data_IF_698066194947
#
_entry.id   IF_698066194947
#
_cell.length_a   1.000
_cell.length_b   1.000
_cell.length_c   1.000
_cell.angle_alpha   90.00
_cell.angle_beta   90.00
_cell.angle_gamma   90.00
#
_symmetry.space_group_name_H-M   'P 1'
#
loop_
_entity.id
_entity.type
_entity.pdbx_description
1 polymer ?
#
# COMPACT_ATOMS: atom_id res chain seq x y z
N UNK A 1 -22.52 -0.87 -4.72
CA UNK A 1 -22.38 -1.91 -3.95
C UNK A 1 -20.46 -1.03 -3.83
N UNK A 2 -20.24 -0.39 -2.80
CA UNK A 2 -19.36 0.57 -2.62
C UNK A 2 -17.91 -0.07 -2.35
N UNK A 3 -16.83 -0.03 -3.09
CA UNK A 3 -15.88 -0.80 -3.48
C UNK A 3 -14.62 0.01 -2.68
N UNK A 4 -14.45 -0.64 -1.23
CA UNK A 4 -13.34 -0.06 -0.34
C UNK A 4 -12.22 -1.06 -0.19
N UNK A 5 -11.00 -0.34 -1.17
CA UNK A 5 -9.86 -0.56 -1.21
C UNK A 5 -8.55 -0.42 -0.53
N UNK A 6 -7.90 -0.51 0.48
CA UNK A 6 -6.40 -0.40 1.28
C UNK A 6 -5.30 -0.70 0.26
N UNK A 7 -4.33 0.02 0.47
CA UNK A 7 -2.98 -0.93 0.00
C UNK A 7 -1.57 -0.22 0.92
N UNK A 8 -1.00 -0.89 1.23
CA UNK A 8 0.53 -0.42 1.94
C UNK A 8 1.15 -0.64 1.47
N UNK A 9 2.11 0.41 1.14
CA UNK A 9 3.67 0.71 0.57
C UNK A 9 4.70 0.64 1.12
N UNK A 10 5.64 -0.01 1.46
CA UNK A 10 7.28 0.10 2.62
C UNK A 10 8.12 0.13 2.22
N UNK A 11 8.79 0.97 1.94
CA UNK A 11 10.26 1.20 1.16
C UNK A 11 11.23 2.22 1.47
N UNK A 12 12.19 2.35 1.57
CA UNK A 12 13.32 3.14 1.82
C UNK A 12 13.40 4.42 1.11
N UNK A 13 13.44 4.96 2.39
CA UNK A 13 13.46 6.63 1.76
C UNK A 13 14.64 7.32 2.84
N UNK A 14 16.21 7.20 2.19
CA UNK A 14 17.40 7.51 2.86
C UNK A 14 17.58 8.57 3.94
N UNK A 15 17.43 8.37 4.95
CA UNK A 15 18.11 7.61 5.89
C UNK A 15 17.27 6.38 6.65
N UNK A 16 15.47 7.07 6.04
CA UNK A 16 14.55 5.93 7.16
C UNK A 16 13.71 5.26 6.25
N UNK A 17 13.06 4.66 6.77
CA UNK A 17 11.60 3.32 6.68
C UNK A 17 10.98 3.80 7.09
N UNK A 18 9.56 3.82 5.44
CA UNK A 18 9.20 4.81 5.08
C UNK A 18 7.45 3.65 4.65
N UNK A 19 6.46 3.93 5.54
CA UNK A 19 5.19 3.04 5.36
C UNK A 19 4.33 3.76 4.45
N UNK A 20 3.51 3.79 3.68
CA UNK A 20 2.46 4.41 2.94
C UNK A 20 1.27 3.73 2.70
N UNK A 21 0.17 4.37 3.46
CA UNK A 21 -1.26 4.03 3.64
C UNK A 21 -1.85 4.55 2.44
N UNK A 22 -2.53 3.96 1.08
CA UNK A 22 -3.60 4.28 0.41
C UNK A 22 -4.71 3.82 0.91
N UNK A 23 -5.78 4.67 0.82
CA UNK A 23 -6.99 4.28 1.59
C UNK A 23 -8.00 5.14 0.55
N UNK A 24 -9.00 3.95 -0.73
CA UNK A 24 -9.59 4.33 -1.48
C UNK A 24 -10.65 3.92 -1.29
N UNK A 25 -12.15 4.60 -0.79
CA UNK A 25 -13.62 4.91 -0.42
C UNK A 25 -13.97 5.54 -1.32
N UNK A 26 -15.02 5.07 -2.59
CA UNK A 26 -15.75 5.55 -3.55
C UNK A 26 -15.23 6.72 -4.69
N UNK A 27 -14.24 6.11 -4.73
CA UNK A 27 -12.91 7.07 -5.95
C UNK A 27 -12.56 7.91 -4.87
N UNK A 28 -12.71 8.10 -3.93
CA UNK A 28 -11.93 9.14 -3.44
C UNK A 28 -10.47 8.18 -2.21
N UNK A 29 -9.33 9.12 -3.05
CA UNK A 29 -8.08 8.38 -2.46
C UNK A 29 -7.92 9.44 -0.90
N UNK A 30 -7.47 8.49 -0.04
CA UNK A 30 -7.01 9.37 1.07
C UNK A 30 -5.44 8.78 1.45
N UNK A 31 -4.82 9.65 1.79
CA UNK A 31 -3.13 8.79 2.31
C UNK A 31 -2.46 8.94 3.50
N UNK A 32 -2.12 8.31 4.04
CA UNK A 32 -1.55 8.44 5.30
C UNK A 32 0.27 8.10 5.11
N UNK A 33 1.39 9.00 5.59
CA UNK A 33 2.60 8.54 5.62
C UNK A 33 2.74 8.58 7.19
N UNK A 34 3.86 7.26 7.43
CA UNK A 34 4.47 7.02 8.84
C UNK A 34 5.66 6.92 8.26
N UNK A 35 6.76 7.34 8.69
CA UNK A 35 7.95 6.86 9.09
C UNK A 35 8.42 6.02 10.59
N UNK A 36 8.98 5.21 9.96
CA UNK A 36 9.14 3.83 10.66
C UNK A 36 10.54 3.99 11.42
N UNK A 37 11.55 4.39 10.35
CA UNK A 37 13.31 4.86 11.28
C UNK A 37 13.77 4.12 10.55
N UNK A 38 13.86 3.09 11.61
CA UNK A 38 14.55 1.35 11.15
C UNK A 38 14.19 0.25 10.74
N UNK A 39 14.72 -0.53 9.44
CA UNK A 39 14.63 -1.44 8.61
C UNK A 39 13.16 -2.38 9.83
N UNK A 40 11.91 -2.21 9.50
CA UNK A 40 10.92 -2.76 10.18
C UNK A 40 10.54 -4.30 9.78
N UNK A 41 10.43 -5.11 10.45
CA UNK A 41 10.20 -6.66 10.43
C UNK A 41 8.56 -6.74 10.35
N UNK A 42 8.33 -7.78 9.21
CA UNK A 42 6.98 -7.78 9.12
C UNK A 42 5.93 -8.46 9.92
N UNK A 43 6.76 -8.28 11.35
CA UNK A 43 5.38 -8.77 12.65
C UNK A 43 5.60 -7.32 12.93
N UNK A 44 6.23 -6.49 12.95
CA UNK A 44 6.72 -4.75 13.28
C UNK A 44 5.16 -4.16 12.91
N UNK A 45 4.94 -4.55 11.75
CA UNK A 45 3.80 -4.00 10.11
C UNK A 45 2.65 -4.46 10.50
N UNK A 46 2.41 -5.31 10.48
CA UNK A 46 1.08 -6.03 10.99
C UNK A 46 0.59 -5.56 12.40
N UNK A 47 1.46 -5.64 13.15
CA UNK A 47 0.94 -4.97 14.90
C UNK A 47 0.85 -3.61 14.42
N UNK A 48 1.80 -2.74 13.76
CA UNK A 48 1.43 -1.48 13.73
C UNK A 48 -0.14 -1.44 12.68
N UNK A 49 -0.37 -2.19 11.85
CA UNK A 49 -1.49 -2.04 11.17
C UNK A 49 -2.77 -2.26 12.10
N UNK A 50 -2.58 -3.44 12.73
CA UNK A 50 -3.65 -4.23 13.63
C UNK A 50 -4.24 -2.87 14.57
N UNK A 51 -2.70 -2.01 15.11
CA UNK A 51 -3.63 -1.29 16.99
C UNK A 51 -3.32 -0.22 16.53
N UNK A 52 -2.53 0.28 15.35
CA UNK A 52 -2.72 1.87 14.66
C UNK A 52 -3.41 2.50 13.79
N UNK A 53 -3.78 1.36 12.68
CA UNK A 53 -4.49 2.17 11.26
C UNK A 53 -5.41 2.96 11.45
N UNK A 54 -6.41 2.87 12.66
CA UNK A 54 -7.76 3.76 12.96
C UNK A 54 -7.00 5.53 13.27
N UNK A 55 -6.02 5.24 14.34
CA UNK A 55 -5.49 5.82 14.28
C UNK A 55 -4.08 7.27 13.39
N UNK A 56 -4.37 6.60 12.34
CA UNK A 56 -3.63 7.39 11.42
C UNK A 56 -4.09 8.26 10.51
N UNK A 57 -3.72 9.75 10.79
CA UNK A 57 -3.66 10.99 9.64
C UNK A 57 -3.67 11.21 8.63
N UNK A 58 -5.38 10.60 7.85
CA UNK A 58 -4.71 10.66 6.59
C UNK A 58 -4.84 11.95 5.72
N UNK A 59 -5.02 12.35 5.14
CA UNK A 59 -5.03 13.37 4.00
C UNK A 59 -6.23 13.64 3.79
N UNK A 60 -6.88 14.66 3.33
CA UNK A 60 -7.58 15.06 2.74
C UNK A 60 -8.35 14.45 1.76
N UNK A 61 -9.24 13.82 1.39
CA UNK A 61 -9.87 12.89 0.23
C UNK A 61 -9.93 13.37 -1.33
N UNK A 62 -8.91 12.90 -1.60
CA UNK A 62 -8.70 13.43 -3.67
C UNK A 62 -9.05 12.55 -4.28
N UNK A 63 -10.22 13.47 -5.68
CA UNK A 63 -10.91 12.21 -5.98
C UNK A 63 -9.76 11.52 -6.46
N UNK A 64 -9.51 10.55 -7.23
CA UNK A 64 -8.64 9.36 -7.84
C UNK A 64 -9.54 9.01 -8.88
N UNK A 65 -8.93 8.51 -10.28
CA UNK A 65 -9.19 7.62 -10.72
C UNK A 65 -8.57 6.28 -10.67
N UNK A 66 -9.49 5.52 -9.66
CA UNK A 66 -8.65 4.17 -9.30
C UNK A 66 -8.02 3.57 -10.68
N UNK A 67 -7.06 3.99 -11.01
CA UNK A 67 -5.69 3.28 -11.64
C UNK A 67 -5.58 2.32 -10.76
N UNK A 68 -6.31 1.30 -11.21
CA UNK A 68 -5.76 -0.34 -11.50
C UNK A 68 -4.18 -0.19 -11.27
N UNK A 69 -3.58 -1.10 -10.51
CA UNK A 69 -2.00 -0.58 -10.39
C UNK A 69 -1.83 -1.36 -11.70
N UNK A 70 -0.96 -0.40 -12.55
CA UNK A 70 -0.30 -1.20 -14.43
C UNK A 70 0.32 -2.03 -13.47
N UNK A 71 0.04 -3.12 -13.60
CA UNK A 71 1.00 -4.43 -13.44
C UNK A 71 1.92 -4.40 -13.66
N UNK A 72 3.64 -4.15 -13.22
CA UNK A 72 4.36 -4.27 -13.37
C UNK A 72 4.67 -5.11 -14.67
N UNK A 73 5.26 -4.76 -15.93
CA UNK A 73 5.21 -5.68 -17.10
C UNK A 73 6.21 -7.21 -16.94
N UNK A 74 7.60 -7.24 -15.62
CA UNK A 74 8.06 -7.92 -15.10
C UNK A 74 7.03 -9.02 -14.32
N UNK A 75 6.42 -8.74 -13.74
CA UNK A 75 5.48 -9.40 -12.84
C UNK A 75 4.51 -9.79 -13.98
N UNK A 76 3.87 -8.99 -14.91
CA UNK A 76 3.13 -10.36 -15.82
C UNK A 76 3.41 -11.42 -16.50
N UNK A 77 4.83 -11.39 -17.08
CA UNK A 77 5.61 -12.05 -17.80
C UNK A 77 6.25 -13.18 -17.07
N UNK A 78 6.31 -12.51 -15.64
CA UNK A 78 6.47 -13.75 -14.42
C UNK A 78 5.52 -15.02 -13.93
N UNK A 79 4.13 -14.31 -14.06
CA UNK A 79 3.24 -15.26 -13.98
C UNK A 79 3.01 -15.96 -14.82
N UNK A 80 3.43 -15.42 -16.40
CA UNK A 80 2.57 -16.31 -17.25
C UNK A 80 3.52 -17.63 -17.53
N UNK A 81 5.30 -17.01 -17.54
CA UNK A 81 5.83 -18.07 -17.67
C UNK A 81 5.60 -19.22 -16.19
N UNK A 82 5.58 -18.81 -15.44
CA UNK A 82 4.81 -19.58 -13.89
C UNK A 82 3.67 -20.84 -14.76
N UNK A 83 2.80 -20.18 -15.11
CA UNK A 83 1.65 -21.02 -15.87
C UNK A 83 1.79 -21.91 -16.51
N UNK A 84 2.82 -21.89 -17.86
CA UNK A 84 3.10 -22.58 -18.75
C UNK A 84 4.12 -23.77 -18.38
N UNK A 85 4.36 -23.40 -17.45
CA UNK A 85 5.20 -24.80 -16.50
C UNK A 85 3.95 -25.38 -15.72
N UNK A 86 3.24 -25.98 -15.64
CA UNK A 86 1.92 -26.63 -15.01
C UNK A 86 1.76 -27.23 -16.03
#
# INVERSE_FOLDING_TARGET
MYKISGKLTVYFENPFWVAVFEHIEDGLLSVSKVTLGAEPKDYEIYEFVLNHYNDLQFSSAVATVVKEEKKNHKRVQRELKNKQRK
#
